data_IF_995758442140
#
_entry.id   IF_995758442140
#
_cell.length_a   1.000
_cell.length_b   1.000
_cell.length_c   1.000
_cell.angle_alpha   90.00
_cell.angle_beta   90.00
_cell.angle_gamma   90.00
#
_symmetry.space_group_name_H-M   'P 1'
#
loop_
_entity.id
_entity.type
_entity.pdbx_description
1 polymer ?
#
# COMPACT_ATOMS: atom_id res chain seq x y z
N UNK A 1 28.63 -12.55 4.09
CA UNK A 1 28.71 -11.33 3.45
C UNK A 1 27.59 -10.84 3.14
N UNK A 2 26.95 -9.84 3.48
CA UNK A 2 25.24 -9.25 3.44
C UNK A 2 25.96 -8.41 2.53
N UNK A 3 25.56 -8.71 1.43
CA UNK A 3 25.61 -7.33 0.17
C UNK A 3 24.24 -6.63 0.63
N UNK A 4 24.13 -5.78 1.80
CA UNK A 4 23.30 -4.78 2.12
C UNK A 4 23.53 -3.73 0.47
N UNK A 5 22.68 -3.64 -0.70
CA UNK A 5 22.42 -2.81 -1.24
C UNK A 5 21.20 -2.65 -1.58
N UNK A 6 20.24 -1.01 -0.95
CA UNK A 6 19.63 -0.81 -1.75
C UNK A 6 18.11 -1.36 -2.75
N UNK A 7 17.68 -2.35 -1.71
CA UNK A 7 15.92 -2.66 -2.46
C UNK A 7 15.09 -1.56 -2.58
N UNK A 8 15.49 -1.17 -3.68
CA UNK A 8 14.15 -0.56 -3.76
C UNK A 8 12.83 -1.37 -4.31
N UNK A 9 12.10 -1.32 -3.13
CA UNK A 9 11.20 -2.43 -3.84
C UNK A 9 9.68 -1.92 -4.04
N UNK A 10 8.65 -2.51 -4.51
CA UNK A 10 7.51 -1.93 -5.02
C UNK A 10 6.66 -2.84 -4.80
N UNK A 11 5.73 -2.95 -4.02
CA UNK A 11 4.77 -3.99 -3.95
C UNK A 11 3.35 -3.45 -4.94
N UNK A 12 3.16 -3.55 -5.68
CA UNK A 12 1.88 -3.64 -6.42
C UNK A 12 0.19 -4.72 -6.28
N UNK A 13 -0.70 -4.12 -6.31
CA UNK A 13 -1.71 -4.49 -6.00
C UNK A 13 -2.10 -4.43 -7.84
N UNK A 14 -1.93 -5.71 -8.53
CA UNK A 14 -2.51 -5.65 -9.81
C UNK A 14 -3.37 -6.86 -10.14
N UNK A 15 -4.33 -6.90 -10.95
CA UNK A 15 -5.18 -7.27 -11.70
C UNK A 15 -4.47 -8.74 -12.37
N UNK A 16 -4.67 -10.05 -12.10
CA UNK A 16 -4.24 -10.98 -13.52
C UNK A 16 -4.59 -10.70 -14.38
N UNK A 17 -4.17 -10.24 -15.71
CA UNK A 17 -4.04 -10.28 -16.94
C UNK A 17 -5.34 -11.42 -17.62
N UNK A 18 -5.13 -12.66 -16.96
CA UNK A 18 -5.56 -13.93 -17.36
C UNK A 18 -6.89 -14.39 -15.87
N UNK A 19 -6.77 -14.35 -15.25
CA UNK A 19 -8.16 -14.43 -14.21
C UNK A 19 -8.64 -13.61 -13.39
N UNK A 20 -8.47 -12.46 -13.37
CA UNK A 20 -9.01 -10.84 -12.66
C UNK A 20 -8.23 -10.88 -11.35
N UNK A 21 -7.71 -11.59 -10.45
CA UNK A 21 -7.90 -11.75 -9.07
C UNK A 21 -6.71 -10.96 -9.48
N UNK A 22 -7.37 -10.36 -7.89
CA UNK A 22 -5.66 -9.70 -7.31
C UNK A 22 -4.64 -10.20 -7.06
N UNK A 23 -3.05 -9.89 -7.33
CA UNK A 23 -2.38 -10.65 -6.85
C UNK A 23 -1.02 -9.17 -6.38
N UNK A 24 -0.42 -9.87 -5.05
CA UNK A 24 0.87 -8.96 -4.81
C UNK A 24 2.15 -9.57 -5.59
N UNK A 25 3.15 -8.32 -5.97
CA UNK A 25 3.78 -8.01 -6.55
C UNK A 25 4.88 -7.77 -6.04
N UNK A 26 5.76 -8.55 -5.45
CA UNK A 26 7.29 -8.41 -4.83
C UNK A 26 8.69 -8.02 -5.73
N UNK A 27 9.08 -7.08 -6.16
CA UNK A 27 10.10 -6.63 -7.03
C UNK A 27 11.10 -6.34 -6.32
N UNK A 28 12.20 -6.41 -6.79
CA UNK A 28 13.54 -6.47 -6.03
C UNK A 28 14.39 -5.90 -7.52
N UNK A 29 15.22 -5.27 -7.23
CA UNK A 29 16.72 -5.11 -7.73
C UNK A 29 17.75 -5.20 -6.89
N UNK A 30 18.65 -6.04 -7.76
CA UNK A 30 19.90 -5.94 -7.59
C UNK A 30 20.99 -4.42 -7.67
N UNK A 31 21.15 -4.19 -6.73
CA UNK A 31 21.76 -2.89 -6.77
C UNK A 31 23.74 -3.39 -7.08
N UNK A 32 24.48 -3.24 -7.54
CA UNK A 32 26.02 -3.57 -7.41
C UNK A 32 26.87 -2.80 -8.55
N UNK A 33 27.85 -2.34 -7.57
CA UNK A 33 28.99 -1.84 -8.63
C UNK A 33 29.55 -2.60 -9.26
N UNK A 34 29.69 -3.33 -9.77
CA UNK A 34 30.11 -4.21 -10.33
C UNK A 34 29.47 -4.18 -11.72
N UNK A 35 29.91 -4.21 -13.09
CA UNK A 35 29.77 -3.51 -14.05
C UNK A 35 28.63 -4.96 -15.02
N UNK A 36 28.91 -6.30 -14.21
CA UNK A 36 28.19 -7.56 -15.00
C UNK A 36 26.61 -6.99 -14.32
N UNK A 37 26.37 -6.62 -13.24
CA UNK A 37 25.21 -6.61 -12.28
C UNK A 37 24.30 -5.44 -13.30
N UNK A 38 24.88 -4.28 -13.95
CA UNK A 38 24.45 -3.35 -14.63
C UNK A 38 23.24 -3.58 -15.64
N UNK A 39 23.04 -4.71 -16.15
CA UNK A 39 22.06 -5.37 -16.94
C UNK A 39 21.26 -6.37 -16.37
N UNK A 40 21.35 -6.52 -14.81
CA UNK A 40 20.41 -7.16 -14.44
C UNK A 40 18.91 -6.79 -14.17
N UNK A 41 18.06 -7.92 -14.69
CA UNK A 41 16.48 -7.74 -14.80
C UNK A 41 16.31 -7.87 -13.42
N UNK A 42 15.10 -7.01 -12.72
CA UNK A 42 14.59 -7.03 -11.55
C UNK A 42 14.15 -8.54 -11.24
N UNK A 43 14.39 -9.17 -10.13
CA UNK A 43 13.63 -10.56 -9.58
C UNK A 43 12.31 -9.81 -9.22
N UNK A 44 11.49 -10.50 -9.58
CA UNK A 44 10.14 -10.49 -8.85
C UNK A 44 9.27 -11.60 -8.75
N UNK A 45 8.69 -11.75 -7.68
CA UNK A 45 7.31 -12.86 -6.85
C UNK A 45 6.02 -12.06 -6.71
N UNK A 46 5.47 -13.46 -7.31
CA UNK A 46 3.97 -12.44 -7.59
C UNK A 46 3.13 -13.60 -7.10
N UNK A 47 2.39 -13.71 -5.75
CA UNK A 47 1.43 -14.43 -5.37
C UNK A 47 0.31 -13.74 -4.82
N UNK A 48 -0.70 -14.85 -5.17
CA UNK A 48 -2.03 -14.67 -4.58
C UNK A 48 -2.14 -13.67 -3.27
N UNK A 49 -3.15 -13.09 -3.08
CA UNK A 49 -3.49 -12.39 -1.57
C UNK A 49 -3.49 -13.59 -0.93
N UNK A 50 -4.11 -14.68 -0.86
CA UNK A 50 -4.12 -15.97 0.17
C UNK A 50 -2.23 -16.10 0.59
N UNK A 51 -1.67 -16.48 -0.37
CA UNK A 51 -0.75 -16.87 -0.47
C UNK A 51 0.97 -16.14 0.62
N UNK A 52 0.54 -14.83 0.25
CA UNK A 52 0.68 -13.85 1.15
C UNK A 52 0.30 -13.48 2.43
N UNK A 53 -0.72 -13.99 2.94
CA UNK A 53 -1.19 -13.74 4.08
C UNK A 53 -0.59 -14.75 4.83
N UNK A 54 -0.38 -16.26 4.14
CA UNK A 54 0.37 -17.57 4.88
C UNK A 54 1.87 -16.94 4.45
N UNK A 55 2.43 -16.72 3.62
CA UNK A 55 4.10 -16.49 3.48
C UNK A 55 4.36 -14.86 4.94
N UNK A 56 4.79 -15.77 5.60
CA UNK A 56 5.65 -15.18 6.83
C UNK A 56 7.14 -14.53 7.19
N UNK A 57 7.58 -15.24 5.63
CA UNK A 57 8.78 -14.83 5.96
C UNK A 57 9.12 -13.08 4.64
N UNK A 58 7.85 -13.36 3.90
CA UNK A 58 7.57 -12.11 2.73
C UNK A 58 7.41 -10.71 3.91
N UNK A 59 6.34 -11.56 4.63
CA UNK A 59 5.65 -10.46 5.33
C UNK A 59 7.18 -9.76 6.44
N UNK A 60 7.48 -10.44 7.08
CA UNK A 60 9.07 -10.32 7.34
C UNK A 60 10.27 -9.13 6.86
N UNK A 61 10.27 -9.67 5.75
CA UNK A 61 11.13 -8.87 4.33
C UNK A 61 9.75 -7.33 4.28
N UNK A 62 9.01 -7.77 3.97
CA UNK A 62 8.09 -6.17 3.81
C UNK A 62 8.27 -5.29 5.44
N UNK A 63 8.41 -5.89 6.16
CA UNK A 63 8.13 -5.14 7.49
C UNK A 63 9.68 -4.89 7.69
N UNK A 64 10.52 -5.17 7.39
CA UNK A 64 11.91 -4.94 8.01
C UNK A 64 12.42 -3.40 6.66
N UNK A 65 11.85 -3.96 5.47
CA UNK A 65 12.31 -2.92 4.22
C UNK A 65 11.37 -1.62 4.70
N UNK A 66 10.09 -1.86 4.49
CA UNK A 66 9.17 -0.88 4.36
C UNK A 66 8.75 -0.13 6.20
N UNK A 67 8.94 -1.05 6.76
CA UNK A 67 8.61 -1.10 8.26
C UNK A 67 6.81 -1.83 8.41
N UNK A 68 6.56 -1.57 9.68
CA UNK A 68 5.34 -2.30 9.99
C UNK A 68 4.05 -1.73 9.65
N UNK A 69 4.06 -0.17 9.13
CA UNK A 69 2.98 0.22 8.84
C UNK A 69 2.79 -0.08 7.66
N UNK A 70 3.11 -0.16 6.43
CA UNK A 70 3.44 -0.66 5.47
C UNK A 70 2.88 -2.28 4.89
N UNK A 71 3.70 -3.09 6.04
CA UNK A 71 3.03 -4.50 6.10
C UNK A 71 1.27 -4.37 6.24
N UNK A 72 0.95 -4.11 7.56
CA UNK A 72 -0.40 -3.84 8.07
C UNK A 72 -1.48 -3.00 6.86
N UNK A 73 -0.53 -3.00 6.41
CA UNK A 73 -1.69 -1.68 5.05
C UNK A 73 -1.74 -3.27 3.66
N UNK A 74 -0.41 -3.72 3.67
CA UNK A 74 -0.91 -4.21 2.47
C UNK A 74 -1.64 -5.99 2.82
N UNK A 75 -1.11 -5.94 4.57
CA UNK A 75 -2.53 -7.48 4.65
C UNK A 75 -3.94 -6.59 4.94
N UNK A 76 -4.22 -5.51 5.22
CA UNK A 76 -5.66 -5.00 5.29
C UNK A 76 -6.10 -5.05 3.57
N UNK A 77 -5.05 -4.60 3.06
CA UNK A 77 -5.61 -4.94 1.47
C UNK A 77 -5.26 -6.79 0.64
N UNK A 78 -4.98 -7.21 1.33
CA UNK A 78 -4.87 -8.78 0.81
C UNK A 78 -6.56 -9.04 1.53
N UNK A 79 -7.14 -8.54 2.68
CA UNK A 79 -8.11 -9.37 3.70
C UNK A 79 -9.22 -8.39 2.95
N UNK A 80 -8.98 -7.87 1.64
CA UNK A 80 -10.67 -6.46 1.47
C UNK A 80 -11.04 -5.26 2.06
N UNK A 81 -9.93 -5.40 3.44
CA UNK A 81 -10.41 -4.19 4.27
C UNK A 81 -9.62 -3.21 3.81
N UNK A 82 -10.52 -2.63 3.28
CA UNK A 82 -9.64 -0.77 3.01
C UNK A 82 -10.63 0.38 2.77
N UNK A 83 -10.01 0.67 4.04
CA UNK A 83 -10.03 2.26 4.07
C UNK A 83 -10.07 2.91 3.03
N UNK A 84 -10.73 3.38 2.13
CA UNK A 84 -9.92 4.40 0.61
C UNK A 84 -9.92 5.79 1.30
N UNK A 85 -11.27 6.18 2.52
CA UNK A 85 -11.57 7.41 2.89
C UNK A 85 -10.26 8.09 3.46
N UNK A 86 -9.61 6.89 4.27
CA UNK A 86 -8.81 7.63 5.39
C UNK A 86 -7.28 7.70 4.77
N UNK A 87 -7.05 7.53 3.31
CA UNK A 87 -5.98 7.38 2.58
C UNK A 87 -5.98 8.31 1.13
N UNK A 88 -7.16 9.41 1.48
CA UNK A 88 -7.23 10.82 0.16
C UNK A 88 -6.67 11.59 0.91
N UNK A 89 -6.09 12.78 0.11
CA UNK A 89 -5.29 13.90 0.64
C UNK A 89 -6.24 14.56 1.24
N UNK A 90 -5.67 15.47 2.07
CA UNK A 90 -6.63 16.53 2.19
C UNK A 90 -7.43 17.36 1.21
N UNK A 91 -6.43 17.60 0.39
CA UNK A 91 -7.29 18.34 -0.71
C UNK A 91 -8.83 17.97 -1.15
N UNK A 92 -8.27 16.19 -1.57
CA UNK A 92 -9.92 15.85 -1.92
C UNK A 92 -10.72 15.00 -0.86
N UNK A 93 -10.41 15.13 0.10
CA UNK A 93 -11.06 15.34 1.55
C UNK A 93 -12.50 16.14 1.88
N UNK A 94 -11.37 17.71 1.75
CA UNK A 94 -12.00 19.09 1.78
C UNK A 94 -13.04 19.02 0.10
N UNK A 95 -12.34 18.72 -0.56
CA UNK A 95 -13.41 18.63 -1.81
C UNK A 95 -14.43 17.84 -1.48
N UNK A 96 -13.99 16.72 -1.07
CA UNK A 96 -16.01 15.67 -1.02
C UNK A 96 -16.96 16.63 0.24
N UNK A 97 -16.25 16.94 1.03
CA UNK A 97 -16.78 18.08 2.33
C UNK A 97 -17.46 19.52 1.79
N UNK A 98 -16.77 19.95 0.60
CA UNK A 98 -17.24 21.06 0.51
C UNK A 98 -18.70 20.87 -0.85
N UNK A 99 -18.24 19.64 -1.26
CA UNK A 99 -19.41 19.46 -2.45
C UNK A 99 -20.75 19.05 -1.62
N UNK A 100 -20.92 18.70 -0.65
CA UNK A 100 -21.82 17.47 0.42
C UNK A 100 -22.36 19.05 1.45
N UNK A 101 -23.79 18.03 1.67
CA UNK A 101 -24.33 19.75 2.57
C UNK A 101 -24.16 19.27 4.17
N UNK A 102 -24.53 20.21 5.33
CA UNK A 102 -24.03 20.27 6.38
C UNK A 102 -24.38 19.29 7.13
N UNK A 103 -25.29 18.55 6.58
CA UNK A 103 -26.12 17.47 7.23
C UNK A 103 -25.21 15.98 7.04
N UNK A 104 -24.95 15.90 5.87
CA UNK A 104 -23.88 14.82 5.67
C UNK A 104 -22.74 14.95 5.52
N UNK A 105 -21.99 16.19 5.85
CA UNK A 105 -21.29 16.34 6.28
C UNK A 105 -20.84 15.75 8.13
N UNK A 106 -21.88 16.29 8.86
CA UNK A 106 -22.06 15.50 9.83
C UNK A 106 -22.24 14.21 10.10
N UNK A 107 -23.29 13.52 9.23
CA UNK A 107 -23.16 11.70 9.26
C UNK A 107 -21.21 10.96 8.31
N UNK A 108 -20.93 12.04 7.99
CA UNK A 108 -19.52 11.23 7.45
C UNK A 108 -18.76 11.35 8.06
N UNK A 109 -18.76 12.74 9.26
CA UNK A 109 -17.57 12.84 10.34
C UNK A 109 -17.63 11.67 11.19
N UNK A 110 -19.18 10.90 11.37
CA UNK A 110 -19.36 9.68 12.53
C UNK A 110 -19.01 8.44 11.87
N UNK A 111 -18.84 8.43 10.77
CA UNK A 111 -18.23 7.05 10.15
C UNK A 111 -16.92 7.11 9.93
N UNK A 112 -16.44 8.18 9.85
CA UNK A 112 -14.93 8.41 9.09
C UNK A 112 -14.22 9.49 10.16
N UNK A 113 -13.24 9.03 11.28
CA UNK A 113 -12.57 9.65 12.02
C UNK A 113 -11.43 10.66 11.35
N UNK A 114 -11.41 10.15 10.09
CA UNK A 114 -10.17 11.17 9.28
C UNK A 114 -11.23 12.46 8.67
N UNK A 115 -12.58 12.06 8.22
CA UNK A 115 -13.33 13.63 7.64
C UNK A 115 -13.40 14.79 9.46
N UNK A 116 -13.54 13.94 10.49
CA UNK A 116 -13.91 14.75 11.46
C UNK A 116 -12.66 15.83 11.79
N UNK A 117 -11.69 15.13 11.69
CA UNK A 117 -10.23 15.56 11.58
C UNK A 117 -10.09 17.16 11.25
N UNK A 118 -10.42 16.24 9.83
CA UNK A 118 -10.48 17.93 8.40
C UNK A 118 -11.32 18.75 8.72
N UNK A 119 -12.44 18.26 8.58
CA UNK A 119 -13.37 19.33 9.10
C UNK A 119 -13.45 20.44 10.39
N UNK A 120 -12.81 19.93 11.44
CA UNK A 120 -12.66 20.62 12.57
C UNK A 120 -11.42 21.31 12.23
N UNK A 121 -10.85 20.99 11.44
CA UNK A 121 -9.77 22.02 10.58
C UNK A 121 -9.79 23.28 10.27
N UNK A 122 -10.67 23.71 9.43
CA UNK A 122 -11.14 24.82 9.21
C UNK A 122 -12.62 24.94 9.72
N UNK A 123 -13.13 25.10 11.03
CA UNK A 123 -13.66 25.56 11.79
C UNK A 123 -12.95 26.72 12.31
#
# INVERSE_FOLDING_TARGET
KLCFLELDVKIFNSKDPLNGHSQVIWRWWKISPRTVDRYSKPGELKESHQDFLDDTLLQSEISMVFGRRILQYTKALCQDHYDYLERLSDSILLRIINDLELEDVGQLGRTSHRFREVSSRDT
#
